data_IF_761394253365
#
_entry.id   IF_761394253365
#
_cell.length_a   1.000
_cell.length_b   1.000
_cell.length_c   1.000
_cell.angle_alpha   90.00
_cell.angle_beta   90.00
_cell.angle_gamma   90.00
#
_symmetry.space_group_name_H-M   'P 1'
#
loop_
_entity.id
_entity.type
_entity.pdbx_description
1 polymer ?
#
# COMPACT_ATOMS: atom_id res chain seq x y z
N UNK A 1 -5.78 -22.06 4.74
CA UNK A 1 -5.92 -21.13 6.02
C UNK A 1 -5.96 -19.67 4.81
N UNK A 2 -6.83 -18.33 5.36
CA UNK A 2 -6.31 -17.50 4.68
C UNK A 2 -5.07 -16.41 4.61
N UNK A 3 -4.93 -16.01 3.55
CA UNK A 3 -3.97 -15.17 3.05
C UNK A 3 -4.10 -13.75 3.95
N UNK A 4 -3.19 -13.01 4.07
CA UNK A 4 -3.55 -11.94 4.45
C UNK A 4 -2.48 -10.64 2.84
N UNK A 5 -3.44 -10.11 2.49
CA UNK A 5 -2.30 -8.87 1.86
C UNK A 5 -2.33 -7.39 2.19
N UNK A 6 -1.26 -7.37 2.46
CA UNK A 6 -1.06 -5.89 2.83
C UNK A 6 -1.20 -5.03 1.09
N UNK A 7 -1.77 -3.60 1.25
CA UNK A 7 -1.90 -2.63 0.58
C UNK A 7 -0.74 -1.50 0.80
N UNK A 8 0.28 -1.18 -0.23
CA UNK A 8 1.14 -0.24 0.20
C UNK A 8 0.74 1.16 -0.72
N UNK A 9 0.06 2.14 -0.04
CA UNK A 9 0.26 3.53 -0.91
C UNK A 9 1.46 4.14 -1.46
N UNK A 10 2.42 4.05 -0.36
CA UNK A 10 3.89 4.39 -0.91
C UNK A 10 4.68 4.50 0.77
N UNK A 11 5.76 4.90 0.46
CA UNK A 11 7.29 4.62 1.47
C UNK A 11 7.82 5.58 1.56
N UNK A 12 8.13 5.57 2.93
CA UNK A 12 8.89 7.29 2.96
C UNK A 12 10.14 6.46 3.67
N UNK A 13 11.25 7.12 3.47
CA UNK A 13 12.62 6.42 3.74
C UNK A 13 13.46 7.72 4.52
N UNK A 14 12.63 7.65 5.74
CA UNK A 14 13.79 9.14 6.71
C UNK A 14 15.03 8.42 7.18
N UNK A 15 16.07 9.38 7.28
CA UNK A 15 17.35 9.14 7.89
C UNK A 15 16.92 8.82 9.27
N UNK A 16 17.35 7.65 9.63
CA UNK A 16 17.54 6.93 11.21
C UNK A 16 17.43 8.36 12.03
N UNK A 17 18.41 9.61 11.90
CA UNK A 17 18.33 10.58 12.54
C UNK A 17 16.78 11.18 12.73
N UNK A 18 16.44 11.10 11.86
CA UNK A 18 14.83 11.90 11.55
C UNK A 18 13.65 10.93 12.38
N UNK A 19 13.96 9.57 11.74
CA UNK A 19 13.05 8.76 12.57
C UNK A 19 13.11 8.58 14.36
N UNK A 20 14.27 8.89 14.55
CA UNK A 20 14.31 9.18 16.35
C UNK A 20 13.70 10.57 16.59
N UNK A 21 13.27 11.52 15.46
CA UNK A 21 12.72 12.76 15.79
C UNK A 21 11.37 12.54 15.92
N UNK A 22 10.68 11.45 15.11
CA UNK A 22 9.31 11.47 15.08
C UNK A 22 8.58 11.46 16.15
N UNK A 23 7.60 12.42 16.23
CA UNK A 23 6.41 12.26 17.40
C UNK A 23 5.49 12.70 16.69
N UNK A 24 4.61 12.57 17.82
CA UNK A 24 2.91 12.71 17.52
C UNK A 24 2.39 14.49 16.65
N UNK A 25 2.01 14.15 15.81
CA UNK A 25 2.05 15.27 14.17
C UNK A 25 3.14 15.32 12.96
N UNK A 26 4.04 14.53 13.16
CA UNK A 26 5.37 14.59 12.08
C UNK A 26 4.56 13.77 10.77
N UNK A 27 4.81 14.52 10.31
CA UNK A 27 4.47 14.12 8.59
C UNK A 27 5.27 13.32 7.94
N UNK A 28 5.16 11.95 7.27
CA UNK A 28 6.18 11.66 6.40
C UNK A 28 5.54 11.91 4.99
N UNK A 29 6.62 12.38 4.36
CA UNK A 29 6.51 12.17 2.54
C UNK A 29 6.68 10.94 2.28
N UNK A 30 5.76 10.43 1.52
CA UNK A 30 5.82 8.89 0.87
C UNK A 30 6.70 9.35 -0.86
N UNK A 31 7.28 9.10 -1.04
CA UNK A 31 7.68 8.38 -2.59
C UNK A 31 6.89 8.27 -3.99
N UNK A 32 5.29 8.08 -3.73
CA UNK A 32 4.16 8.08 -4.31
C UNK A 32 3.49 9.23 -4.65
N UNK A 33 2.35 9.48 -5.25
CA UNK A 33 1.42 10.19 -5.68
C UNK A 33 -0.06 9.32 -5.73
N UNK A 34 -1.18 10.22 -5.21
CA UNK A 34 -2.61 10.11 -5.18
C UNK A 34 -2.71 9.40 -6.35
N UNK A 35 -2.28 9.99 -7.29
CA UNK A 35 -2.36 8.98 -9.35
C UNK A 35 -1.95 7.78 -9.33
N UNK A 36 -0.89 7.66 -8.52
CA UNK A 36 0.40 6.48 -8.76
C UNK A 36 -0.82 5.36 -8.19
N UNK A 37 -0.58 3.72 -8.85
CA UNK A 37 -1.48 2.29 -8.40
C UNK A 37 -0.26 1.99 -7.10
N UNK A 38 -1.65 1.48 -6.68
CA UNK A 38 -1.05 1.15 -4.71
C UNK A 38 -0.23 -0.25 -5.12
N UNK A 39 0.14 -0.75 -4.56
CA UNK A 39 1.14 -2.14 -4.39
C UNK A 39 0.33 -3.08 -3.40
N UNK A 40 0.64 -4.62 -3.93
CA UNK A 40 -0.16 -5.83 -3.42
C UNK A 40 0.87 -6.79 -2.96
N UNK A 41 1.01 -6.63 -1.59
CA UNK A 41 2.13 -7.57 -0.62
C UNK A 41 0.98 -8.95 -0.04
N UNK A 42 2.18 -9.99 -0.18
CA UNK A 42 1.73 -11.08 0.48
C UNK A 42 3.10 -11.63 0.89
N UNK A 43 2.72 -11.47 2.70
CA UNK A 43 4.20 -11.50 3.25
C UNK A 43 5.14 -10.15 2.53
N UNK A 44 6.65 -10.53 2.14
CA UNK A 44 7.59 -9.48 1.59
C UNK A 44 7.28 -9.33 -0.11
N UNK A 45 6.35 -10.36 -0.75
CA UNK A 45 6.21 -10.55 -2.11
C UNK A 45 5.38 -9.18 -2.74
N UNK A 46 6.04 -8.69 -3.48
CA UNK A 46 4.91 -7.54 -4.06
C UNK A 46 3.82 -8.69 -5.38
N UNK A 47 3.27 -8.91 -5.23
CA UNK A 47 2.11 -10.01 -5.88
C UNK A 47 1.10 -8.60 -7.03
N UNK A 48 1.19 -7.67 -6.72
CA UNK A 48 0.52 -6.91 -8.14
C UNK A 48 0.30 -5.24 -7.77
N UNK A 49 -0.55 -4.23 -8.07
CA UNK A 49 -0.81 -3.40 -8.07
C UNK A 49 -2.17 -2.92 -8.68
N UNK A 50 -3.07 -2.09 -8.12
CA UNK A 50 -4.16 -1.57 -8.20
C UNK A 50 -4.25 -0.27 -7.78
N UNK A 51 -5.35 0.68 -8.65
CA UNK A 51 -6.34 1.57 -8.17
C UNK A 51 -6.95 1.73 -6.28
N UNK A 52 -6.53 2.50 -5.87
CA UNK A 52 -7.26 2.97 -4.60
C UNK A 52 -8.52 3.45 -4.48
N UNK A 53 -9.54 2.79 -4.10
CA UNK A 53 -10.88 3.33 -4.60
C UNK A 53 -11.40 3.62 -3.29
N UNK A 54 -12.70 4.22 -3.29
CA UNK A 54 -13.64 3.95 -1.91
C UNK A 54 -14.91 3.47 -2.50
N UNK A 55 -15.33 2.44 -2.16
CA UNK A 55 -17.01 1.69 -2.23
C UNK A 55 -17.95 2.19 -1.60
N UNK A 56 -19.03 2.45 -1.51
CA UNK A 56 -20.00 3.05 -0.76
C UNK A 56 -20.27 4.56 -0.87
N UNK A 57 -21.15 4.75 0.19
CA UNK A 57 -21.55 6.31 0.35
C UNK A 57 -21.56 6.39 1.67
N UNK A 58 -21.72 7.99 2.39
CA UNK A 58 -21.39 8.00 3.99
C UNK A 58 -21.04 6.91 4.75
N UNK A 59 -21.68 6.62 5.64
CA UNK A 59 -20.99 5.71 6.77
C UNK A 59 -21.00 3.96 6.37
N UNK A 60 -21.18 3.81 5.12
CA UNK A 60 -20.96 2.52 4.47
C UNK A 60 -19.90 2.92 3.92
N UNK A 61 -19.18 3.73 3.48
CA UNK A 61 -17.74 3.73 2.65
C UNK A 61 -16.49 2.86 2.93
N UNK A 62 -16.14 2.16 1.85
CA UNK A 62 -15.36 1.26 2.60
C UNK A 62 -14.20 1.82 1.48
N UNK A 63 -12.38 1.21 1.87
CA UNK A 63 -11.71 1.61 0.91
C UNK A 63 -11.39 -0.26 0.36
N UNK A 64 -11.11 0.01 -0.91
CA UNK A 64 -11.65 -0.73 -1.80
C UNK A 64 -10.09 -0.53 -2.85
N UNK A 65 -9.54 -1.41 -3.48
CA UNK A 65 -8.21 -1.84 -4.61
C UNK A 65 -8.74 -2.32 -5.73
N UNK A 66 -9.31 -1.94 -6.87
CA UNK A 66 -9.30 -2.16 -8.07
C UNK A 66 -7.78 -2.96 -8.41
N UNK A 67 -7.55 -4.06 -8.96
CA UNK A 67 -6.40 -4.78 -9.46
C UNK A 67 -6.32 -4.01 -11.08
N UNK A 68 -5.27 -3.88 -11.05
CA UNK A 68 -4.79 -3.16 -12.91
C UNK A 68 -3.96 -4.10 -12.95
N UNK A 69 -2.71 -5.11 -12.53
CA UNK A 69 -1.94 -5.89 -12.74
C UNK A 69 -1.55 -6.94 -11.48
N UNK A 70 -2.19 -7.99 -12.03
CA UNK A 70 -1.41 -9.38 -11.04
C UNK A 70 -0.57 -10.35 -11.69
N UNK A 71 1.04 -10.11 -10.78
CA UNK A 71 1.97 -11.34 -10.96
C UNK A 71 1.87 -12.48 -10.73
N UNK A 72 2.47 -13.21 -11.44
CA UNK A 72 1.93 -14.66 -11.36
C UNK A 72 2.88 -15.22 -10.16
N UNK A 73 1.49 -15.98 -9.45
CA UNK A 73 2.38 -16.06 -8.13
C UNK A 73 3.17 -17.69 -8.41
N UNK A 74 2.67 -18.29 -9.65
CA UNK A 74 3.43 -19.45 -9.88
C UNK A 74 4.77 -19.93 -10.25
N UNK A 75 5.55 -18.92 -10.63
CA UNK A 75 6.71 -19.18 -11.15
C UNK A 75 7.71 -19.48 -9.84
N UNK A 76 8.23 -20.96 -10.05
CA UNK A 76 9.05 -21.09 -9.03
C UNK A 76 11.13 -20.57 -9.67
N UNK A 77 11.29 -20.08 -8.85
CA UNK A 77 12.90 -19.59 -9.43
C UNK A 77 13.63 -20.87 -8.95
#
# INVERSE_FOLDING_TARGET
MPIEIAVSVGRARPLVRDLLKLGEGSVLTLDRRLEDPVELYVGDRLIGTGALEVTGEGENAQLAVRLIEVMDLQSPG
#
